data_IF_562966177097
#
_entry.id   IF_562966177097
#
_cell.length_a   1.000
_cell.length_b   1.000
_cell.length_c   1.000
_cell.angle_alpha   90.00
_cell.angle_beta   90.00
_cell.angle_gamma   90.00
#
_symmetry.space_group_name_H-M   'P 1'
#
loop_
_entity.id
_entity.type
_entity.pdbx_description
1 polymer ?
#
# COMPACT_ATOMS: atom_id res chain seq x y z
N UNK A 1 0.68 -1.40 -6.97
CA UNK A 1 2.15 -2.18 -6.84
C UNK A 1 1.99 -2.59 -8.38
N UNK A 2 2.98 -2.47 -8.94
CA UNK A 2 3.54 -3.18 -10.28
C UNK A 2 4.14 -4.63 -10.38
N UNK A 3 3.90 -5.17 -11.37
CA UNK A 3 4.82 -6.29 -11.53
C UNK A 3 4.12 -6.73 -12.99
N UNK A 4 4.55 -6.13 -14.16
CA UNK A 4 4.01 -5.98 -14.98
C UNK A 4 5.38 -6.60 -16.08
N UNK A 5 5.83 -6.54 -17.67
CA UNK A 5 6.63 -6.66 -18.98
C UNK A 5 7.50 -5.59 -18.73
N UNK A 6 7.55 -4.40 -18.49
CA UNK A 6 8.03 -3.18 -18.44
C UNK A 6 8.56 -2.77 -16.81
N UNK A 7 8.14 -3.31 -15.90
CA UNK A 7 8.10 -2.42 -14.41
C UNK A 7 7.69 -3.47 -13.38
N UNK A 8 8.68 -3.71 -12.46
CA UNK A 8 8.09 -5.18 -11.31
C UNK A 8 8.68 -4.19 -9.73
N UNK A 9 7.98 -4.23 -8.84
CA UNK A 9 8.09 -3.52 -7.62
C UNK A 9 8.52 -4.47 -6.69
N UNK A 10 8.61 -6.20 -6.97
CA UNK A 10 9.37 -7.31 -6.79
C UNK A 10 10.60 -6.86 -6.11
N UNK A 11 11.44 -6.42 -6.92
CA UNK A 11 12.91 -6.54 -5.88
C UNK A 11 12.84 -5.39 -5.05
N UNK A 12 12.36 -4.46 -5.07
CA UNK A 12 11.83 -3.64 -3.63
C UNK A 12 11.27 -4.09 -2.61
N UNK A 13 10.32 -4.96 -3.11
CA UNK A 13 9.22 -5.62 -1.67
C UNK A 13 10.20 -6.62 -1.21
N UNK A 14 11.16 -7.23 -2.08
CA UNK A 14 12.27 -8.30 -1.15
C UNK A 14 13.26 -7.45 -0.49
N UNK A 15 13.69 -6.18 -0.46
CA UNK A 15 14.60 -5.19 0.62
C UNK A 15 13.81 -5.30 1.53
N UNK A 16 12.51 -5.05 1.73
CA UNK A 16 11.55 -4.86 2.56
C UNK A 16 11.00 -6.34 3.34
N UNK A 17 11.61 -7.47 2.99
CA UNK A 17 10.91 -8.90 3.43
C UNK A 17 10.17 -9.56 2.93
N UNK A 18 8.78 -8.73 2.20
CA UNK A 18 8.20 -9.63 1.20
C UNK A 18 8.83 -9.93 0.36
N UNK A 19 8.58 -10.83 0.24
CA UNK A 19 9.09 -12.44 -0.69
C UNK A 19 8.10 -13.00 -1.15
N UNK A 20 6.46 -13.15 -1.01
CA UNK A 20 6.06 -14.11 -1.56
C UNK A 20 5.84 -13.26 -3.05
N UNK A 21 5.80 -14.12 -3.81
CA UNK A 21 5.61 -14.40 -5.42
C UNK A 21 4.13 -13.78 -5.44
N UNK A 22 3.26 -14.05 -5.07
CA UNK A 22 1.65 -13.92 -5.35
C UNK A 22 1.56 -12.24 -5.00
N UNK A 23 2.15 -11.72 -3.77
CA UNK A 23 2.30 -10.50 -3.03
C UNK A 23 1.48 -9.32 -4.13
N UNK A 24 2.09 -8.98 -4.75
CA UNK A 24 1.54 -7.83 -6.02
C UNK A 24 -0.01 -8.15 -6.44
N UNK A 25 -0.44 -9.77 -7.30
CA UNK A 25 -1.44 -10.18 -7.33
C UNK A 25 -2.65 -10.14 -6.32
N UNK A 26 -2.10 -10.64 -5.23
CA UNK A 26 -2.85 -10.06 -3.78
C UNK A 26 -3.31 -8.73 -3.55
N UNK A 27 -2.44 -7.58 -3.87
CA UNK A 27 -2.87 -6.37 -3.24
C UNK A 27 -4.07 -6.33 -5.09
N UNK A 28 -3.80 -6.71 -6.06
CA UNK A 28 -5.19 -6.46 -7.07
C UNK A 28 -6.15 -7.23 -6.63
N UNK A 29 -5.98 -8.31 -6.89
CA UNK A 29 -7.43 -8.63 -5.72
C UNK A 29 -8.03 -8.14 -4.55
N UNK A 30 -7.36 -7.80 -3.91
CA UNK A 30 -7.89 -6.55 -2.95
C UNK A 30 -8.32 -6.13 -2.52
N UNK A 31 -8.25 -4.74 -4.08
CA UNK A 31 -8.70 -3.69 -4.39
C UNK A 31 -9.96 -4.44 -5.13
N UNK A 32 -9.86 -5.52 -6.00
CA UNK A 32 -11.55 -6.10 -6.81
C UNK A 32 -12.15 -6.11 -5.39
N UNK A 33 -11.71 -7.03 -4.53
CA UNK A 33 -13.11 -7.67 -3.93
C UNK A 33 -13.04 -6.69 -2.74
N UNK A 34 -12.50 -6.04 -2.66
CA UNK A 34 -12.61 -4.40 -1.42
C UNK A 34 -12.30 -5.00 0.11
N UNK A 35 -11.57 -6.34 -0.47
CA UNK A 35 -10.62 -6.66 1.71
C UNK A 35 -10.00 -5.46 1.73
N UNK A 36 -8.81 -4.94 0.59
CA UNK A 36 -7.55 -4.39 1.16
C UNK A 36 -7.58 -3.40 0.06
N UNK A 37 -6.93 -2.30 0.18
CA UNK A 37 -6.54 -1.21 -0.56
C UNK A 37 -5.28 -0.66 -0.28
N UNK A 38 -4.24 -1.26 -1.27
CA UNK A 38 -2.92 -0.69 -1.23
C UNK A 38 -2.03 -0.38 -2.16
N UNK A 39 -1.70 1.24 -1.55
CA UNK A 39 -0.65 2.02 -2.82
C UNK A 39 0.95 1.30 -2.47
N UNK A 40 1.60 1.65 -3.84
CA UNK A 40 3.19 1.86 -3.74
C UNK A 40 3.26 2.96 -3.42
N UNK A 41 4.29 3.30 -2.76
CA UNK A 41 4.78 4.51 -2.49
C UNK A 41 6.16 5.04 -3.47
N UNK A 42 6.26 6.13 -4.05
CA UNK A 42 7.50 5.57 -5.22
C UNK A 42 8.15 7.02 -4.77
N UNK A 43 9.81 7.07 -5.22
CA UNK A 43 10.46 7.94 -5.44
C UNK A 43 10.25 8.79 -6.96
N UNK A 44 9.70 10.06 -6.82
CA UNK A 44 9.16 10.88 -8.05
C UNK A 44 9.74 10.41 -9.35
N UNK A 45 10.77 10.30 -9.24
CA UNK A 45 11.77 10.57 -10.64
C UNK A 45 12.93 9.80 -10.81
N UNK A 46 12.67 8.36 -10.24
CA UNK A 46 13.06 7.08 -10.27
C UNK A 46 12.37 5.88 -10.68
N UNK A 47 11.01 5.93 -10.23
CA UNK A 47 9.93 4.98 -10.20
C UNK A 47 10.24 4.49 -8.63
N UNK A 48 11.42 3.97 -7.96
CA UNK A 48 11.14 2.84 -7.30
C UNK A 48 10.78 3.37 -6.18
N UNK A 49 10.11 1.73 -5.84
CA UNK A 49 9.41 1.94 -4.48
C UNK A 49 10.16 1.85 -3.55
N UNK A 50 9.50 2.58 -2.31
CA UNK A 50 10.31 3.42 -1.03
C UNK A 50 9.82 2.17 -0.26
N UNK A 51 8.09 2.65 -0.04
CA UNK A 51 7.14 2.08 1.02
C UNK A 51 5.81 1.44 0.52
N UNK A 52 5.22 0.50 0.96
CA UNK A 52 3.88 0.43 1.06
C UNK A 52 2.91 0.58 2.13
N UNK A 53 2.01 1.32 1.85
CA UNK A 53 0.45 1.52 2.69
C UNK A 53 -0.34 0.87 2.27
N UNK A 54 -1.30 0.49 3.23
CA UNK A 54 -2.79 -0.19 2.63
C UNK A 54 -3.75 0.12 3.76
N UNK A 55 -4.85 0.50 3.11
CA UNK A 55 -6.60 0.30 4.33
C UNK A 55 -7.18 -0.87 4.60
N UNK A 56 -6.71 -1.27 5.22
CA UNK A 56 -7.92 -2.91 5.87
C UNK A 56 -9.32 -2.31 6.46
N UNK A 57 -10.26 -2.62 6.07
CA UNK A 57 -11.58 -2.70 6.16
C UNK A 57 -11.67 -3.64 8.03
N UNK A 58 -12.15 -3.06 9.09
CA UNK A 58 -12.56 -4.24 9.82
C UNK A 58 -14.33 -4.46 9.90
N UNK A 59 -13.94 -5.49 9.93
CA UNK A 59 -15.45 -5.96 9.72
C UNK A 59 -16.12 -5.70 8.55
N UNK A 60 -17.77 -5.59 9.10
CA UNK A 60 -19.11 -5.24 8.26
C UNK A 60 -19.37 -3.54 8.05
N UNK A 61 -18.19 -3.27 9.02
CA UNK A 61 -18.71 -1.33 9.05
C UNK A 61 -17.68 -0.71 8.01
N UNK A 62 -17.90 0.33 8.97
CA UNK A 62 -16.88 1.50 8.21
C UNK A 62 -15.71 1.76 8.75
N UNK A 63 -15.21 1.21 9.97
CA UNK A 63 -14.24 1.23 10.39
C UNK A 63 -12.75 0.72 9.55
N UNK A 64 -12.10 1.39 9.26
CA UNK A 64 -11.03 0.55 8.58
C UNK A 64 -9.32 0.74 9.55
N UNK A 65 -8.12 0.09 9.29
CA UNK A 65 -6.93 0.44 9.72
C UNK A 65 -6.15 0.69 8.53
N UNK A 66 -5.15 1.67 8.92
CA UNK A 66 -4.07 2.18 8.38
C UNK A 66 -2.76 1.15 8.58
N UNK A 67 -2.36 0.09 7.98
CA UNK A 67 -0.96 -0.66 7.76
C UNK A 67 -0.27 -0.45 6.56
N UNK A 68 1.25 -1.05 6.93
CA UNK A 68 1.69 -0.64 5.64
C UNK A 68 3.22 -0.73 6.00
N UNK A 69 4.48 -0.79 5.07
CA UNK A 69 5.91 -0.71 6.06
C UNK A 69 6.66 0.02 5.06
N UNK A 70 7.63 0.52 5.34
CA UNK A 70 8.94 0.93 4.68
C UNK A 70 9.78 0.07 4.57
N UNK A 71 11.02 0.44 3.44
CA UNK A 71 12.20 -0.39 3.41
C UNK A 71 12.78 0.86 4.36
N UNK A 72 14.30 0.02 4.72
CA UNK A 72 15.36 1.03 5.59
C UNK A 72 15.52 2.28 5.34
N UNK A 73 15.49 3.01 6.26
CA UNK A 73 15.39 4.76 5.91
C UNK A 73 14.28 5.75 4.94
N UNK A 74 13.40 4.76 4.76
CA UNK A 74 11.95 5.86 4.28
C UNK A 74 10.89 5.59 5.59
N UNK A 75 11.22 5.73 6.76
CA UNK A 75 9.84 5.87 7.41
C UNK A 75 9.02 7.36 7.11
N UNK A 76 9.78 8.44 7.12
CA UNK A 76 9.39 9.57 6.51
C UNK A 76 8.44 9.82 4.73
N UNK A 77 8.92 8.77 4.24
CA UNK A 77 8.02 8.58 2.92
C UNK A 77 6.51 8.25 3.71
N UNK A 78 6.70 7.07 4.66
CA UNK A 78 5.71 6.23 4.60
C UNK A 78 4.43 6.80 5.40
N UNK A 79 5.15 7.71 6.15
CA UNK A 79 4.45 8.63 7.07
C UNK A 79 3.68 9.67 6.22
N UNK A 80 4.25 10.32 5.24
CA UNK A 80 3.90 11.30 4.68
C UNK A 80 2.20 10.70 3.64
N UNK A 81 2.75 9.08 3.11
CA UNK A 81 1.63 8.76 2.29
C UNK A 81 0.64 8.20 3.40
N UNK A 82 1.06 7.94 4.72
CA UNK A 82 -0.21 7.56 5.40
C UNK A 82 -1.20 8.72 5.47
N UNK A 83 -0.83 10.56 5.74
CA UNK A 83 -1.94 11.03 6.02
C UNK A 83 -2.64 11.16 4.81
N UNK A 84 -1.68 11.00 3.33
CA UNK A 84 -2.76 10.88 2.00
C UNK A 84 -4.20 10.03 1.90
N UNK A 85 -3.64 8.95 2.20
CA UNK A 85 -3.90 7.58 2.00
C UNK A 85 -5.59 7.68 2.83
N UNK A 86 -4.96 8.14 4.55
CA UNK A 86 -6.38 7.65 5.37
C UNK A 86 -7.21 9.63 4.67
N UNK A 87 -7.10 10.34 3.96
CA UNK A 87 -7.73 11.21 3.48
C UNK A 87 -8.59 11.02 2.03
N UNK A 88 -7.92 10.00 1.79
CA UNK A 88 -8.41 9.25 0.84
C UNK A 88 -9.68 8.31 1.14
N UNK A 89 -9.20 7.64 1.84
CA UNK A 89 -10.05 6.49 2.85
C UNK A 89 -11.51 7.06 3.44
N UNK A 90 -11.30 8.50 3.95
CA UNK A 90 -12.38 8.60 4.38
C UNK A 90 -13.24 9.18 3.77
N UNK A 91 -12.32 10.98 2.49
CA UNK A 91 -13.50 11.00 1.62
C UNK A 91 -14.16 10.32 0.46
N UNK A 92 -12.88 9.02 -0.41
CA UNK A 92 -13.41 8.33 -1.56
C UNK A 92 -14.10 7.08 -1.20
N UNK A 93 -13.16 6.51 -0.54
CA UNK A 93 -13.82 4.85 0.26
C UNK A 93 -14.75 5.39 1.71
N UNK A 94 -15.36 6.41 2.21
CA UNK A 94 -16.21 6.32 3.12
C UNK A 94 -15.83 5.47 4.54
N UNK A 95 -14.63 5.32 4.70
CA UNK A 95 -13.84 4.85 6.18
C UNK A 95 -13.50 5.93 6.84
N UNK A 96 -13.66 4.93 8.45
CA UNK A 96 -13.10 5.96 9.60
C UNK A 96 -11.51 5.19 10.23
N UNK A 97 -10.92 6.08 10.68
CA UNK A 97 -9.85 5.58 10.70
C UNK A 97 -9.68 6.02 12.63
N UNK A 98 -9.57 5.42 13.54
CA UNK A 98 -8.90 5.56 15.06
C UNK A 98 -7.32 6.09 15.35
#
# INVERSE_FOLDING_TARGET
MRDDDRVSDRPALALAGVTDPDHVRACERGWDEETRFTWAVCEPTTGEMLAEVAIEPQGTGNAARLTGFARDGYDEPLAAARIVVQRFGEGALGYTFD
#
